data_IF_814014789896
#
_entry.id   IF_814014789896
#
_cell.length_a   1.000
_cell.length_b   1.000
_cell.length_c   1.000
_cell.angle_alpha   90.00
_cell.angle_beta   90.00
_cell.angle_gamma   90.00
#
_symmetry.space_group_name_H-M   'P 1'
#
loop_
_entity.id
_entity.type
_entity.pdbx_description
1 polymer ?
#
# COMPACT_ATOMS: atom_id res chain seq x y z
N UNK A 1 0.85 19.04 17.18
CA UNK A 1 1.10 17.24 17.38
C UNK A 1 2.63 17.14 16.77
N UNK A 2 3.17 18.42 16.56
CA UNK A 2 4.64 18.19 15.65
C UNK A 2 5.76 18.22 16.64
N UNK A 3 6.05 18.40 17.69
CA UNK A 3 7.07 18.01 18.86
C UNK A 3 6.84 16.72 19.21
N UNK A 4 5.45 15.86 19.15
CA UNK A 4 5.65 14.11 19.08
C UNK A 4 6.20 13.63 18.25
N UNK A 5 6.10 14.19 17.20
CA UNK A 5 7.08 13.72 15.73
C UNK A 5 8.48 14.11 15.55
N UNK A 6 8.87 14.46 16.53
CA UNK A 6 10.49 14.96 17.15
C UNK A 6 11.48 13.40 17.39
N UNK A 7 10.60 12.61 17.83
CA UNK A 7 10.96 11.59 18.49
C UNK A 7 10.83 10.34 17.46
N UNK A 8 10.23 10.49 15.79
CA UNK A 8 9.95 9.60 14.74
C UNK A 8 11.13 10.52 14.47
N UNK A 9 11.84 11.80 14.09
CA UNK A 9 12.72 12.35 13.26
C UNK A 9 13.87 11.32 13.63
N UNK A 10 14.03 11.93 15.08
CA UNK A 10 15.26 10.80 15.47
C UNK A 10 15.46 9.60 15.23
N UNK A 11 14.40 8.40 15.34
CA UNK A 11 14.42 7.27 15.02
C UNK A 11 14.72 7.11 13.40
N UNK A 12 14.35 8.27 12.27
CA UNK A 12 14.44 7.34 10.93
C UNK A 12 16.20 8.58 10.81
N UNK A 13 16.44 9.34 11.19
CA UNK A 13 17.94 9.89 11.44
C UNK A 13 19.01 8.60 11.91
N UNK A 14 18.44 7.92 12.94
CA UNK A 14 19.26 6.74 12.93
C UNK A 14 19.45 5.82 11.72
N UNK A 15 18.71 5.87 10.82
CA UNK A 15 19.26 5.43 9.50
C UNK A 15 19.66 6.12 8.23
N UNK A 16 20.28 7.44 8.57
CA UNK A 16 21.63 8.38 7.86
C UNK A 16 20.27 9.03 6.90
N UNK A 17 19.10 9.25 7.63
CA UNK A 17 18.37 9.97 6.83
C UNK A 17 17.97 11.68 7.19
N UNK A 18 18.25 12.65 6.43
CA UNK A 18 17.60 13.71 6.78
C UNK A 18 16.47 13.95 6.94
N UNK A 19 15.87 14.56 8.01
CA UNK A 19 14.85 14.94 8.46
C UNK A 19 14.02 16.05 8.22
N UNK A 20 12.84 16.44 8.57
CA UNK A 20 12.09 17.79 8.57
C UNK A 20 10.65 18.10 8.78
N UNK A 21 10.06 18.39 9.85
CA UNK A 21 8.62 18.32 10.33
C UNK A 21 8.78 19.81 9.58
N UNK A 22 7.28 19.79 8.67
CA UNK A 22 6.42 21.14 8.15
C UNK A 22 5.10 21.16 8.47
N UNK A 23 4.60 21.84 8.76
CA UNK A 23 2.99 21.80 9.98
C UNK A 23 2.02 22.10 8.86
N UNK A 24 1.03 21.59 8.66
CA UNK A 24 -0.33 21.96 7.40
C UNK A 24 -0.71 23.18 7.82
N UNK A 25 -1.05 24.06 9.19
CA UNK A 25 -0.84 25.22 9.33
C UNK A 25 -0.23 26.54 8.39
N UNK A 26 1.60 25.90 8.53
CA UNK A 26 2.41 26.71 7.61
C UNK A 26 2.27 26.36 5.69
N UNK A 27 2.21 25.01 5.42
CA UNK A 27 1.83 24.81 4.31
C UNK A 27 0.39 25.66 4.08
N UNK A 28 -0.97 25.49 4.54
CA UNK A 28 -2.07 25.99 4.65
C UNK A 28 -1.92 27.99 4.21
N UNK A 29 -1.06 28.40 4.87
CA UNK A 29 -0.98 29.97 5.25
C UNK A 29 0.16 29.98 4.08
N UNK A 30 1.34 29.10 3.20
CA UNK A 30 2.41 29.94 2.24
C UNK A 30 2.06 29.19 1.56
N UNK A 31 1.63 28.10 0.93
CA UNK A 31 0.99 28.15 -0.36
C UNK A 31 -0.61 28.32 -0.99
N UNK A 32 -0.60 29.15 -1.81
CA UNK A 32 -2.22 29.21 -2.89
C UNK A 32 -2.69 27.44 -3.24
N UNK A 33 -3.40 27.59 -3.45
CA UNK A 33 -4.47 26.47 -3.91
C UNK A 33 -5.85 26.39 -3.68
N UNK A 34 -6.62 25.68 -4.45
CA UNK A 34 -8.62 25.29 -4.16
C UNK A 34 -8.46 24.90 -2.97
N UNK A 35 -7.58 23.98 -2.29
CA UNK A 35 -7.98 23.34 -0.90
C UNK A 35 -6.66 22.79 -0.49
N UNK A 36 -6.73 22.63 1.03
CA UNK A 36 -5.20 21.68 1.73
C UNK A 36 -4.58 20.94 1.10
N UNK A 37 -5.09 20.35 0.47
CA UNK A 37 -4.63 19.04 -0.73
C UNK A 37 -4.00 19.62 -1.54
N UNK A 38 -4.25 20.26 -2.56
CA UNK A 38 -3.31 21.01 -3.70
C UNK A 38 -1.95 22.05 -3.07
N UNK A 39 -2.38 22.62 -1.88
CA UNK A 39 -1.38 23.27 -1.55
C UNK A 39 -0.32 22.09 -0.70
N UNK A 40 -0.97 21.00 -0.52
CA UNK A 40 0.15 19.92 0.37
C UNK A 40 1.10 19.41 -1.01
N UNK A 41 0.12 19.34 -2.04
CA UNK A 41 0.81 18.76 -3.00
C UNK A 41 2.09 19.78 -3.73
N UNK A 42 1.83 20.90 -3.80
CA UNK A 42 2.63 21.87 -4.09
C UNK A 42 3.62 22.04 -3.52
N UNK A 43 3.78 22.03 -2.30
CA UNK A 43 4.28 21.98 -0.89
C UNK A 43 5.92 20.94 -1.25
N UNK A 44 4.92 19.14 -1.82
CA UNK A 44 6.19 18.24 -1.80
C UNK A 44 6.84 18.35 -2.89
N UNK A 45 6.23 19.19 -3.87
CA UNK A 45 6.82 19.07 -5.61
C UNK A 45 7.98 20.14 -5.26
N UNK A 46 7.67 21.09 -4.39
CA UNK A 46 8.85 22.43 -3.85
C UNK A 46 9.63 21.96 -3.20
N UNK A 47 9.32 20.61 -2.06
CA UNK A 47 10.42 20.07 -1.45
C UNK A 47 11.44 19.08 -1.74
N UNK A 48 10.70 18.78 -3.01
CA UNK A 48 11.64 17.63 -3.88
C UNK A 48 12.56 18.36 -4.96
N UNK A 49 12.17 19.55 -5.17
CA UNK A 49 13.23 20.58 -5.88
C UNK A 49 13.98 21.22 -5.22
N UNK A 50 14.15 21.64 -3.97
CA UNK A 50 14.91 22.72 -3.64
C UNK A 50 15.47 21.89 -2.17
N UNK A 51 15.03 20.88 -1.78
CA UNK A 51 15.70 20.29 -0.40
C UNK A 51 15.81 18.35 -1.05
N UNK A 52 15.51 18.18 -2.35
CA UNK A 52 15.75 16.46 -2.42
C UNK A 52 15.05 15.39 -1.85
N UNK A 53 13.71 15.51 -1.43
CA UNK A 53 13.46 14.82 -0.36
C UNK A 53 13.31 13.63 -1.38
N UNK A 54 12.96 12.28 -0.79
CA UNK A 54 12.90 11.05 -1.56
C UNK A 54 11.31 10.21 -0.87
N UNK A 55 11.06 11.05 0.93
CA UNK A 55 10.30 10.51 1.57
C UNK A 55 9.23 11.37 1.82
N UNK A 56 7.93 11.40 1.76
CA UNK A 56 6.75 12.26 2.77
C UNK A 56 5.86 11.17 3.83
N UNK A 57 5.89 11.82 4.92
CA UNK A 57 5.20 10.83 5.76
C UNK A 57 3.86 12.00 6.39
N UNK A 58 2.74 11.80 5.81
CA UNK A 58 2.13 12.84 6.29
C UNK A 58 1.37 12.49 7.30
N UNK A 59 1.50 12.65 8.42
CA UNK A 59 1.32 12.47 9.90
C UNK A 59 0.06 13.30 10.20
N UNK A 60 -1.23 12.98 10.12
CA UNK A 60 -2.26 13.47 10.17
C UNK A 60 -3.22 12.14 9.50
N UNK A 61 -4.32 12.59 10.40
CA UNK A 61 -5.86 11.78 9.58
C UNK A 61 -7.05 12.31 8.83
N UNK A 62 -7.77 11.54 8.66
CA UNK A 62 -9.11 12.13 7.12
C UNK A 62 -9.47 13.46 7.67
N UNK A 63 -9.38 13.81 8.83
CA UNK A 63 -9.75 15.04 9.81
C UNK A 63 -8.76 15.62 10.32
N UNK A 64 -8.36 17.24 9.64
CA UNK A 64 -7.19 18.33 10.07
C UNK A 64 -7.80 19.00 10.52
N UNK A 65 -8.70 20.11 10.46
CA UNK A 65 -9.05 20.84 10.57
C UNK A 65 -10.93 20.99 11.47
N UNK A 66 -11.07 19.71 11.74
CA UNK A 66 -12.49 19.31 11.80
C UNK A 66 -13.18 19.56 11.17
N UNK A 67 -12.68 18.82 9.75
CA UNK A 67 -13.30 18.45 8.52
C UNK A 67 -12.84 17.41 7.52
N UNK A 68 -13.54 17.21 6.59
CA UNK A 68 -12.44 15.86 5.90
C UNK A 68 -11.96 16.06 4.70
N UNK A 69 -10.81 17.30 5.67
CA UNK A 69 -9.33 17.79 4.47
C UNK A 69 -8.45 17.28 4.41
N UNK A 70 -8.19 16.17 5.08
CA UNK A 70 -7.02 15.24 5.07
C UNK A 70 -6.18 14.53 4.27
N UNK A 71 -7.78 14.46 3.14
CA UNK A 71 -7.64 13.37 1.85
C UNK A 71 -7.66 13.95 0.40
N UNK A 72 -7.24 13.57 -0.28
CA UNK A 72 -7.43 13.58 -1.90
C UNK A 72 -8.14 12.35 -2.52
N UNK A 73 -9.18 12.90 -2.39
CA UNK A 73 -10.04 11.19 -3.58
C UNK A 73 -9.62 11.93 -4.97
N UNK A 74 -9.64 10.88 -5.69
CA UNK A 74 -9.46 10.56 -6.99
C UNK A 74 -10.97 9.82 -7.60
N UNK A 75 -11.61 10.25 -8.68
CA UNK A 75 -12.39 9.56 -9.47
C UNK A 75 -12.11 7.89 -9.97
N UNK A 76 -12.99 7.12 -9.97
CA UNK A 76 -12.73 5.69 -10.24
C UNK A 76 -14.07 4.79 -10.54
N UNK A 77 -14.40 5.09 -12.12
CA UNK A 77 -15.44 4.58 -12.54
C UNK A 77 -15.67 2.91 -12.95
N UNK A 78 -15.15 2.18 -11.43
CA UNK A 78 -15.68 1.08 -11.19
C UNK A 78 -17.43 0.13 -11.34
N UNK A 79 -17.28 -0.88 -10.62
CA UNK A 79 -18.37 -2.05 -10.65
C UNK A 79 -18.75 -1.80 -9.35
N UNK A 80 -17.94 -1.06 -8.37
CA UNK A 80 -18.27 -1.14 -6.68
C UNK A 80 -19.42 -0.46 -6.37
N UNK A 81 -20.84 -1.10 -5.99
CA UNK A 81 -20.92 -0.21 -5.29
C UNK A 81 -20.82 -0.61 -3.73
N UNK A 82 -20.64 0.92 -2.91
CA UNK A 82 -20.43 1.04 -1.56
C UNK A 82 -20.85 1.39 -0.40
N UNK A 83 -21.74 1.34 -0.45
CA UNK A 83 -22.93 1.13 0.68
C UNK A 83 -22.28 1.82 2.32
N UNK A 84 -21.36 1.38 2.77
CA UNK A 84 -20.76 1.31 4.02
C UNK A 84 -20.43 2.74 4.27
N UNK A 85 -19.72 3.69 3.43
CA UNK A 85 -18.65 4.70 3.72
C UNK A 85 -19.88 5.81 2.60
N UNK A 86 -20.67 6.78 3.24
CA UNK A 86 -21.44 7.47 2.86
C UNK A 86 -20.58 8.92 2.03
N UNK A 87 -20.14 8.64 0.62
CA UNK A 87 -19.42 9.61 0.32
C UNK A 87 -19.25 8.91 -1.78
N UNK A 88 -19.77 9.65 -3.00
CA UNK A 88 -20.34 9.40 -4.08
C UNK A 88 -19.00 8.15 -4.48
N UNK A 89 -20.21 7.16 -5.30
CA UNK A 89 -19.37 5.93 -5.29
C UNK A 89 -18.67 5.75 -6.45
N UNK A 90 -18.14 7.34 -7.01
CA UNK A 90 -17.36 7.11 -7.98
C UNK A 90 -15.71 7.84 -7.37
N UNK A 91 -15.68 8.52 -5.97
CA UNK A 91 -14.57 8.96 -5.31
C UNK A 91 -14.08 7.78 -4.26
N UNK A 92 -13.02 7.86 -4.34
CA UNK A 92 -11.80 6.99 -3.92
C UNK A 92 -10.81 7.43 -3.22
N UNK A 93 -10.14 7.79 -1.83
CA UNK A 93 -8.91 8.53 -1.07
C UNK A 93 -8.08 7.52 -1.51
N UNK A 94 -7.20 8.53 -2.21
CA UNK A 94 -6.21 8.24 -2.55
C UNK A 94 -4.68 8.89 -2.34
N UNK A 95 -3.55 8.26 -1.88
CA UNK A 95 -2.43 8.96 -0.76
C UNK A 95 -1.37 9.10 -2.40
N UNK A 96 -1.38 8.29 -3.35
CA UNK A 96 -0.37 8.16 -4.76
C UNK A 96 -0.47 9.68 -5.04
N UNK A 97 -1.70 10.08 -4.84
CA UNK A 97 -2.06 12.28 -5.33
C UNK A 97 -0.28 12.28 -5.34
N UNK A 98 0.09 12.28 -3.83
CA UNK A 98 1.05 13.39 -3.30
C UNK A 98 2.39 12.78 -3.46
N UNK A 99 2.34 11.57 -4.25
CA UNK A 99 3.78 10.60 -4.88
C UNK A 99 4.30 11.46 -6.27
N UNK A 100 3.28 11.65 -7.09
CA UNK A 100 3.19 11.97 -8.58
C UNK A 100 3.04 13.34 -8.51
N UNK A 101 4.56 14.08 -8.41
CA UNK A 101 4.36 15.35 -8.54
C UNK A 101 4.50 15.96 -10.00
N UNK A 102 4.63 15.49 -10.30
CA UNK A 102 5.31 16.35 -12.04
C UNK A 102 4.38 16.25 -12.96
N UNK A 103 3.28 16.30 -12.60
CA UNK A 103 1.74 16.02 -13.10
C UNK A 103 0.85 16.82 -12.36
N UNK A 104 -0.30 17.20 -13.26
CA UNK A 104 -1.43 17.86 -12.58
C UNK A 104 -2.38 16.70 -12.54
N UNK A 105 -3.19 16.46 -11.31
CA UNK A 105 -4.11 15.21 -11.28
C UNK A 105 -5.51 16.49 -11.51
N UNK A 106 -5.73 17.16 -12.19
CA UNK A 106 -7.02 17.59 -12.61
C UNK A 106 -6.96 18.76 -13.67
N UNK A 107 -6.88 17.86 -15.01
CA UNK A 107 -6.38 18.91 -16.07
C UNK A 107 -7.09 19.64 -17.18
N UNK A 108 -8.07 19.43 -16.81
CA UNK A 108 -9.65 19.79 -17.31
C UNK A 108 -10.03 20.98 -16.27
N UNK A 109 -9.73 20.98 -15.55
CA UNK A 109 -9.91 22.15 -14.11
C UNK A 109 -11.49 21.97 -13.55
N UNK A 110 -11.69 20.48 -13.92
CA UNK A 110 -13.65 20.70 -13.84
C UNK A 110 -13.80 20.13 -12.18
N UNK A 111 -12.13 19.54 -11.39
CA UNK A 111 -12.63 19.46 -10.21
C UNK A 111 -12.50 17.68 -9.90
N UNK A 112 -12.44 17.38 -10.61
CA UNK A 112 -12.42 15.71 -10.58
C UNK A 112 -10.86 15.14 -10.80
N UNK A 113 -10.56 14.70 -9.55
CA UNK A 113 -8.96 14.40 -9.59
C UNK A 113 -8.71 13.09 -10.00
N UNK A 114 -7.46 12.92 -11.27
CA UNK A 114 -7.28 11.48 -11.34
C UNK A 114 -7.33 10.86 -12.34
N UNK A 115 -8.77 11.58 -13.39
CA UNK A 115 -9.18 10.80 -14.46
C UNK A 115 -8.35 9.80 -14.95
N UNK A 116 -8.85 8.63 -15.80
CA UNK A 116 -8.43 8.01 -17.26
C UNK A 116 -8.50 9.33 -17.86
N UNK A 117 -7.97 8.43 -19.38
CA UNK A 117 -7.82 8.49 -20.54
C UNK A 117 -9.45 8.66 -21.11
N UNK A 118 -10.56 7.95 -20.53
CA UNK A 118 -11.94 7.46 -20.82
C UNK A 118 -12.52 8.77 -20.31
N UNK A 119 -12.34 8.96 -19.30
CA UNK A 119 -13.07 10.37 -18.46
C UNK A 119 -12.60 11.83 -18.29
N UNK A 120 -11.51 12.27 -18.79
CA UNK A 120 -10.33 13.33 -18.63
C UNK A 120 -11.04 13.86 -20.39
N UNK A 121 -11.90 15.21 -20.02
CA UNK A 121 -11.97 15.47 -21.01
C UNK A 121 -11.13 15.65 -22.21
N UNK A 122 -10.11 15.67 -21.71
CA UNK A 122 -8.67 15.69 -22.90
C UNK A 122 -8.20 14.58 -24.08
N UNK A 123 -8.64 13.35 -23.02
CA UNK A 123 -8.49 11.90 -23.78
C UNK A 123 -7.30 11.66 -23.42
N UNK A 124 -6.53 11.65 -22.01
CA UNK A 124 -5.45 11.87 -21.50
C UNK A 124 -5.59 10.89 -19.70
N UNK A 125 -4.23 10.63 -19.13
CA UNK A 125 -4.42 9.91 -17.89
C UNK A 125 -4.10 11.04 -17.30
N UNK A 126 -4.88 11.53 -16.45
CA UNK A 126 -4.46 12.83 -15.14
C UNK A 126 -3.64 12.35 -13.92
N UNK A 127 -3.32 11.03 -13.69
CA UNK A 127 -2.63 10.26 -12.65
C UNK A 127 -1.09 10.22 -13.09
N UNK A 128 -0.14 10.69 -12.25
CA UNK A 128 1.53 10.28 -12.46
C UNK A 128 1.55 9.00 -11.58
N UNK A 129 1.79 8.19 -12.37
CA UNK A 129 2.07 6.97 -11.68
C UNK A 129 3.61 6.54 -12.10
N UNK A 130 4.71 7.48 -12.40
CA UNK A 130 6.45 7.82 -11.79
C UNK A 130 6.66 8.52 -11.13
N UNK A 131 6.07 7.87 -9.53
CA UNK A 131 6.24 8.50 -8.74
C UNK A 131 7.33 8.85 -8.47
N UNK A 132 7.71 10.30 -7.98
CA UNK A 132 8.58 11.38 -7.62
C UNK A 132 8.93 10.79 -6.37
N UNK A 133 8.18 10.72 -5.01
CA UNK A 133 8.84 10.01 -3.85
C UNK A 133 7.93 8.87 -3.10
N UNK A 134 8.39 8.57 -2.42
CA UNK A 134 7.58 7.82 -1.36
C UNK A 134 6.59 7.90 -0.61
N UNK A 135 5.65 7.72 -0.79
CA UNK A 135 4.46 8.48 0.54
C UNK A 135 3.94 7.59 1.40
N UNK A 136 4.22 7.51 2.32
CA UNK A 136 2.67 6.96 3.82
C UNK A 136 2.49 7.71 4.41
N UNK A 137 1.24 7.68 5.55
CA UNK A 137 0.64 8.25 6.48
C UNK A 137 0.57 7.38 7.84
N UNK A 138 0.69 8.34 8.74
CA UNK A 138 0.70 8.43 10.20
C UNK A 138 -0.50 8.63 10.35
N UNK A 139 -2.00 7.68 10.54
CA UNK A 139 -3.06 8.67 10.82
C UNK A 139 -3.56 8.30 11.83
N UNK A 140 -2.94 9.77 12.38
CA UNK A 140 -3.22 9.98 14.16
C UNK A 140 -3.74 11.20 14.37
N UNK A 141 -4.55 11.19 15.18
CA UNK A 141 -5.20 12.61 16.14
C UNK A 141 -4.51 13.45 16.96
N UNK A 142 -3.71 12.89 17.87
CA UNK A 142 -3.48 13.17 19.04
C UNK A 142 -1.92 13.18 19.16
N UNK A 143 -0.86 13.63 20.01
CA UNK A 143 0.52 13.60 20.03
C UNK A 143 0.71 12.48 21.13
N UNK A 144 -0.49 11.79 21.67
CA UNK A 144 -0.01 9.91 22.18
C UNK A 144 -0.13 9.25 21.61
N UNK A 145 -0.70 9.01 20.57
CA UNK A 145 -0.81 7.92 19.62
C UNK A 145 0.40 8.42 18.54
N UNK A 146 1.24 9.48 18.01
CA UNK A 146 2.40 9.72 17.28
C UNK A 146 3.37 8.96 18.50
N UNK A 147 3.63 9.39 19.56
CA UNK A 147 4.19 8.88 20.66
C UNK A 147 4.41 7.03 20.78
N UNK A 148 3.23 6.38 20.84
CA UNK A 148 2.68 5.14 21.23
C UNK A 148 2.97 4.87 20.18
N UNK A 149 3.00 5.15 18.92
CA UNK A 149 3.59 4.43 17.37
C UNK A 149 4.93 4.35 17.46
N UNK A 150 5.82 5.66 17.76
CA UNK A 150 7.08 5.94 17.84
C UNK A 150 8.03 5.38 18.80
N UNK A 151 7.57 5.13 19.89
CA UNK A 151 7.70 4.05 20.96
C UNK A 151 7.57 2.54 20.23
N UNK A 152 6.55 2.05 19.98
CA UNK A 152 6.65 0.41 19.46
C UNK A 152 7.97 0.41 18.49
N UNK A 153 7.44 1.85 17.35
CA UNK A 153 8.49 1.35 16.04
C UNK A 153 10.23 1.04 16.53
N UNK A 154 10.78 2.13 17.89
CA UNK A 154 11.86 2.10 18.32
C UNK A 154 11.78 0.91 18.85
N UNK A 155 11.10 0.15 19.56
CA UNK A 155 11.36 -0.92 20.63
C UNK A 155 11.30 -2.66 19.68
N UNK A 156 10.76 -2.49 18.36
CA UNK A 156 10.90 -3.43 17.08
C UNK A 156 11.60 -4.43 17.13
N UNK A 157 11.56 -5.89 17.06
CA UNK A 157 11.90 -6.85 16.68
C UNK A 157 12.34 -7.01 15.42
N UNK A 158 13.68 -6.33 15.04
CA UNK A 158 13.72 -6.96 13.53
C UNK A 158 14.78 -8.47 13.22
N UNK A 159 14.62 -8.92 14.25
CA UNK A 159 15.48 -10.39 14.69
C UNK A 159 14.49 -11.70 14.31
N UNK A 160 15.30 -12.80 13.88
CA UNK A 160 13.96 -14.46 13.91
C UNK A 160 12.68 -14.18 13.19
N UNK A 161 12.59 -12.89 12.16
CA UNK A 161 11.10 -12.89 12.17
C UNK A 161 10.78 -14.33 11.62
N UNK A 162 9.10 -13.58 12.01
CA UNK A 162 8.09 -15.05 11.17
C UNK A 162 7.81 -14.29 10.30
N UNK A 163 6.39 -15.08 9.35
CA UNK A 163 5.16 -14.69 8.59
C UNK A 163 4.36 -15.56 8.90
N UNK A 164 3.19 -14.83 9.43
CA UNK A 164 2.02 -15.27 9.01
C UNK A 164 1.26 -14.98 8.03
N UNK A 165 0.64 -15.94 7.09
CA UNK A 165 -0.09 -15.96 6.11
C UNK A 165 -1.73 -16.43 6.74
N UNK A 166 -2.36 -15.37 6.54
CA UNK A 166 -4.13 -15.73 6.22
C UNK A 166 -4.77 -16.24 4.70
N UNK A 167 -5.86 -16.86 4.81
CA UNK A 167 -6.41 -16.90 3.51
C UNK A 167 -7.93 -17.56 3.75
N UNK A 168 -8.56 -16.62 3.70
CA UNK A 168 -10.27 -16.92 3.74
C UNK A 168 -10.89 -17.23 2.02
N UNK A 169 -12.21 -18.05 1.99
CA UNK A 169 -12.59 -18.06 1.31
C UNK A 169 -13.26 -16.16 0.49
N UNK A 170 -12.63 -16.01 -1.02
CA UNK A 170 -13.63 -15.25 -1.53
C UNK A 170 -14.33 -15.21 -2.30
N UNK A 171 -15.17 -16.57 -2.29
CA UNK A 171 -16.37 -17.14 -3.01
C UNK A 171 -16.63 -18.49 -2.60
N UNK A 172 -17.46 -19.17 -2.79
CA UNK A 172 -17.92 -20.68 -2.61
C UNK A 172 -16.86 -21.54 -2.74
N UNK A 173 -15.98 -21.56 -4.23
CA UNK A 173 -15.83 -22.06 -4.49
C UNK A 173 -13.55 -21.61 -4.67
N UNK A 174 -13.46 -20.44 -4.35
CA UNK A 174 -11.97 -19.60 -4.45
C UNK A 174 -11.63 -19.14 -3.20
N UNK A 175 -10.77 -19.63 -3.20
CA UNK A 175 -9.73 -19.95 -1.63
C UNK A 175 -8.47 -18.71 -1.99
N UNK A 176 -8.64 -18.11 -0.95
CA UNK A 176 -7.29 -16.97 -0.93
C UNK A 176 -6.00 -17.75 -0.27
N UNK A 177 -6.24 -18.91 0.03
CA UNK A 177 -5.33 -19.65 0.40
C UNK A 177 -4.44 -20.18 -0.85
N UNK A 178 -4.82 -20.31 -2.06
CA UNK A 178 -3.92 -20.12 -3.47
C UNK A 178 -2.87 -18.79 -3.36
N UNK A 179 -3.54 -17.91 -3.15
CA UNK A 179 -2.29 -16.46 -3.35
C UNK A 179 -1.36 -16.29 -2.39
N UNK A 180 -1.93 -17.26 -1.25
CA UNK A 180 -1.00 -17.08 0.10
C UNK A 180 0.01 -18.02 -0.53
N UNK A 181 0.15 -18.97 -1.08
CA UNK A 181 1.19 -20.32 -1.85
C UNK A 181 2.08 -19.53 -2.47
N UNK A 182 1.48 -18.72 -3.41
CA UNK A 182 2.56 -17.65 -4.60
C UNK A 182 2.96 -17.24 -3.40
N UNK A 183 1.96 -16.20 -2.35
CA UNK A 183 3.44 -15.42 -1.41
C UNK A 183 4.45 -16.09 -1.21
N UNK A 184 4.17 -17.80 -0.37
CA UNK A 184 5.41 -18.04 0.20
C UNK A 184 6.32 -18.85 -0.73
N UNK A 185 6.06 -18.96 -2.16
CA UNK A 185 7.06 -19.39 -3.13
C UNK A 185 7.88 -18.37 -3.69
N UNK A 186 7.42 -17.56 -3.48
CA UNK A 186 8.24 -15.71 -3.85
C UNK A 186 9.24 -15.23 -2.67
N UNK A 187 8.34 -15.46 -1.42
CA UNK A 187 9.95 -15.55 -0.24
C UNK A 187 10.28 -16.92 0.26
N UNK A 188 9.96 -18.21 0.10
CA UNK A 188 10.88 -19.25 0.40
C UNK A 188 12.80 -19.12 -0.92
N UNK A 189 12.43 -18.49 -1.77
CA UNK A 189 13.92 -18.00 -1.86
C UNK A 189 14.80 -16.91 -0.96
N UNK A 190 14.52 -16.18 0.12
CA UNK A 190 14.68 -15.07 1.30
C UNK A 190 15.53 -15.74 2.37
N UNK A 191 17.02 -15.62 2.66
CA UNK A 191 17.59 -16.00 3.73
C UNK A 191 16.66 -16.25 5.28
N UNK A 192 15.90 -14.73 5.85
CA UNK A 192 15.17 -14.61 6.33
C UNK A 192 13.90 -15.71 7.25
N UNK A 193 13.69 -15.99 6.33
CA UNK A 193 12.38 -17.26 5.83
C UNK A 193 12.87 -18.84 5.27
N UNK A 194 14.47 -19.04 5.37
CA UNK A 194 15.02 -20.09 5.13
C UNK A 194 14.35 -21.31 5.41
N UNK A 195 13.53 -21.39 7.20
CA UNK A 195 13.29 -22.21 7.75
C UNK A 195 11.51 -21.65 7.46
N UNK A 196 10.89 -23.02 6.64
CA UNK A 196 9.38 -23.13 6.91
C UNK A 196 8.92 -23.28 8.02
N UNK A 197 9.40 -23.16 8.79
CA UNK A 197 9.02 -23.52 10.39
C UNK A 197 8.71 -21.89 10.83
N UNK A 198 9.53 -21.02 9.93
CA UNK A 198 8.94 -19.23 9.98
C UNK A 198 7.97 -18.95 9.66
N UNK A 199 7.28 -19.44 8.54
CA UNK A 199 6.38 -19.40 7.60
C UNK A 199 4.76 -20.60 8.10
N UNK A 200 3.86 -19.69 9.06
CA UNK A 200 2.73 -19.66 9.34
C UNK A 200 1.24 -19.95 8.71
N UNK A 201 0.85 -20.56 8.73
CA UNK A 201 -0.26 -20.69 7.28
C UNK A 201 -1.45 -20.73 8.31
N UNK A 202 -2.50 -19.99 8.30
CA UNK A 202 -3.97 -20.04 8.51
C UNK A 202 -5.31 -19.79 7.56
N UNK A 203 -5.92 -20.88 7.23
CA UNK A 203 -6.60 -20.96 5.77
C UNK A 203 -8.17 -21.76 6.44
N UNK A 204 -9.13 -21.07 5.73
CA UNK A 204 -10.22 -21.37 5.41
C UNK A 204 -10.11 -22.59 4.17
N UNK A 205 -10.47 -23.36 4.30
CA UNK A 205 -10.07 -24.09 3.27
C UNK A 205 -10.81 -25.75 3.71
N UNK A 206 -11.01 -25.68 2.04
CA UNK A 206 -11.50 -27.56 1.62
C UNK A 206 -10.59 -28.38 1.83
N UNK A 207 -9.50 -28.11 1.86
CA UNK A 207 -8.04 -29.43 1.36
C UNK A 207 -7.92 -29.82 2.43
N UNK A 208 -7.89 -29.26 4.02
CA UNK A 208 -7.46 -29.90 5.04
C UNK A 208 -9.12 -30.19 5.54
N UNK A 209 -8.91 -31.35 6.74
CA UNK A 209 -9.91 -31.91 7.82
C UNK A 209 -10.64 -30.92 8.69
N UNK A 210 -9.56 -29.62 8.90
CA UNK A 210 -10.40 -28.79 9.31
C UNK A 210 -9.99 -27.48 9.09
N UNK A 211 -10.61 -26.48 9.01
CA UNK A 211 -10.13 -25.26 8.74
C UNK A 211 -9.30 -24.57 10.26
N UNK A 212 -7.83 -23.98 10.13
CA UNK A 212 -7.30 -23.38 11.19
C UNK A 212 -7.43 -22.07 11.40
N UNK A 213 -8.37 -21.13 10.21
CA UNK A 213 -8.02 -19.54 10.06
C UNK A 213 -9.40 -19.19 11.30
N UNK A 214 -8.75 -19.06 12.09
CA UNK A 214 -9.57 -18.70 13.88
C UNK A 214 -9.05 -17.13 14.61
N UNK A 215 -10.01 -16.30 15.06
CA UNK A 215 -9.55 -15.91 15.62
C UNK A 215 -8.77 -15.80 16.43
N UNK A 216 -8.71 -16.55 17.78
CA UNK A 216 -7.73 -17.24 18.77
C UNK A 216 -6.44 -17.51 17.58
N UNK A 217 -6.75 -18.21 16.26
CA UNK A 217 -5.41 -18.65 15.86
C UNK A 217 -4.57 -17.82 15.44
N UNK A 218 -5.17 -16.47 15.54
CA UNK A 218 -4.64 -15.43 14.58
C UNK A 218 -3.66 -14.18 16.18
N UNK A 219 -4.39 -14.42 16.70
CA UNK A 219 -4.23 -13.47 18.01
C UNK A 219 -2.89 -14.65 18.78
N UNK A 220 -3.10 -15.74 18.75
CA UNK A 220 -1.96 -16.61 19.25
C UNK A 220 -0.93 -16.56 18.69
N UNK A 221 -1.11 -16.63 17.32
CA UNK A 221 0.65 -15.88 16.69
C UNK A 221 1.13 -14.79 16.82
N UNK A 222 0.44 -13.73 16.32
CA UNK A 222 0.58 -12.12 17.15
C UNK A 222 1.46 -11.55 18.16
N UNK A 223 1.04 -12.78 19.27
CA UNK A 223 1.25 -12.72 20.88
C UNK A 223 2.33 -13.72 20.69
N UNK A 224 2.30 -15.26 20.17
CA UNK A 224 3.85 -16.06 20.46
C UNK A 224 4.80 -16.20 19.77
N UNK A 225 4.75 -15.40 18.86
CA UNK A 225 5.71 -15.60 17.88
C UNK A 225 5.98 -13.79 17.07
N UNK A 226 7.41 -14.21 17.44
CA UNK A 226 8.10 -12.88 16.26
C UNK A 226 7.77 -12.71 14.93
N UNK A 227 6.31 -11.87 15.13
CA UNK A 227 5.11 -12.07 13.66
C UNK A 227 6.01 -10.55 12.97
N UNK A 228 6.71 -10.67 12.04
CA UNK A 228 7.23 -9.41 11.50
C UNK A 228 6.12 -8.91 10.41
N UNK A 229 5.37 -9.87 9.67
CA UNK A 229 4.52 -10.11 8.17
C UNK A 229 3.51 -10.99 8.86
N UNK A 230 2.36 -10.19 8.31
CA UNK A 230 0.83 -10.67 8.74
C UNK A 230 0.36 -10.47 7.35
N UNK A 231 0.45 -11.44 6.64
CA UNK A 231 -0.38 -11.26 5.22
C UNK A 231 -1.55 -11.92 5.30
N UNK A 232 -2.75 -11.41 4.28
CA UNK A 232 -4.02 -12.07 4.26
C UNK A 232 -4.69 -11.93 2.48
N UNK A 233 -5.55 -12.71 2.61
CA UNK A 233 -6.29 -12.77 1.49
C UNK A 233 -8.03 -13.02 2.22
N UNK A 234 -8.86 -12.50 2.16
CA UNK A 234 -10.25 -12.44 2.62
C UNK A 234 -10.93 -11.12 2.35
N UNK A 235 -12.48 -11.64 2.51
CA UNK A 235 -13.45 -10.58 2.81
C UNK A 235 -12.96 -9.25 3.55
N UNK A 236 -13.08 -8.32 3.73
CA UNK A 236 -12.74 -6.88 4.49
C UNK A 236 -14.48 -6.35 5.02
N UNK A 237 -14.42 -5.73 6.08
CA UNK A 237 -15.22 -4.18 6.13
C UNK A 237 -14.30 -3.54 6.87
N UNK A 238 -15.08 -2.10 7.07
CA UNK A 238 -14.27 -1.36 7.67
C UNK A 238 -13.51 -2.29 9.47
N UNK A 239 -13.79 -2.53 9.95
CA UNK A 239 -13.62 -3.28 10.88
C UNK A 239 -13.37 -4.12 11.47
N UNK A 240 -12.99 -5.16 10.59
CA UNK A 240 -12.26 -6.18 10.25
C UNK A 240 -12.12 -7.06 8.97
N UNK A 241 -11.85 -8.21 8.78
CA UNK A 241 -11.13 -9.32 7.75
C UNK A 241 -11.91 -10.20 8.03
N UNK A 242 -12.84 -11.12 7.14
CA UNK A 242 -13.51 -11.78 7.85
C UNK A 242 -13.34 -13.55 6.86
N UNK A 243 -14.00 -14.54 7.76
CA UNK A 243 -14.26 -15.89 6.75
C UNK A 243 -15.82 -15.63 6.59
N UNK A 244 -15.55 -16.53 5.34
CA UNK A 244 -16.83 -16.34 4.50
C UNK A 244 -17.91 -16.89 4.81
N UNK A 245 -18.02 -18.57 5.27
CA UNK A 245 -18.90 -18.88 5.53
C UNK A 245 -19.80 -19.00 6.42
N UNK A 246 -19.22 -18.29 7.78
CA UNK A 246 -19.12 -18.30 9.07
C UNK A 246 -20.10 -16.41 9.06
N UNK A 247 -18.83 -15.33 8.16
CA UNK A 247 -19.37 -14.69 8.89
C UNK A 247 -18.83 -13.50 9.92
N UNK A 248 -17.70 -14.11 10.14
CA UNK A 248 -16.88 -13.98 11.70
C UNK A 248 -15.39 -13.16 10.98
N UNK A 249 -15.16 -12.64 12.23
CA UNK A 249 -13.69 -11.99 12.14
C UNK A 249 -12.33 -12.92 12.25
N UNK A 250 -11.74 -12.66 11.35
CA UNK A 250 -10.35 -13.76 12.26
C UNK A 250 -9.49 -12.75 12.77
N UNK A 251 -9.92 -11.26 12.42
CA UNK A 251 -9.18 -10.33 12.88
C UNK A 251 -10.16 -9.23 13.22
N UNK A 252 -10.13 -8.71 14.02
CA UNK A 252 -11.15 -7.04 13.78
C UNK A 252 -10.05 -5.79 14.84
N UNK A 253 -11.17 -4.46 14.53
CA UNK A 253 -10.11 -3.38 15.66
C UNK A 253 -10.41 -4.03 16.82
N UNK A 254 -11.33 -4.76 17.39
CA UNK A 254 -11.63 -5.17 18.87
C UNK A 254 -10.68 -5.94 18.98
N UNK A 255 -10.15 -7.31 18.43
CA UNK A 255 -8.85 -7.94 18.23
C UNK A 255 -7.41 -7.25 18.63
N UNK A 256 -7.43 -5.72 17.81
CA UNK A 256 -6.06 -5.01 17.71
C UNK A 256 -6.16 -4.28 19.45
N UNK A 257 -7.20 -3.97 19.43
CA UNK A 257 -7.60 -3.28 20.76
C UNK A 257 -7.26 -4.28 22.13
N UNK A 258 -7.36 -5.43 22.05
CA UNK A 258 -6.82 -6.30 23.15
C UNK A 258 -6.23 -6.87 22.64
N UNK A 259 -5.18 -6.59 22.37
CA UNK A 259 -4.08 -7.42 22.58
C UNK A 259 -2.77 -6.68 23.36
N UNK A 260 -2.30 -6.91 24.10
CA UNK A 260 -1.55 -7.02 25.52
C UNK A 260 0.11 -6.68 25.38
N UNK A 261 0.70 -7.12 23.91
CA UNK A 261 1.89 -6.93 23.81
C UNK A 261 2.05 -6.00 22.45
N UNK A 262 2.99 -5.42 22.19
CA UNK A 262 3.13 -4.75 20.72
C UNK A 262 3.39 -5.60 19.90
N UNK A 263 2.68 -5.64 18.81
CA UNK A 263 2.48 -6.68 17.41
C UNK A 263 3.83 -5.70 16.86
N UNK A 264 4.91 -6.94 16.29
CA UNK A 264 5.99 -6.23 15.30
C UNK A 264 5.63 -6.26 14.03
N UNK A 265 4.64 -6.98 13.80
CA UNK A 265 4.27 -6.89 12.28
C UNK A 265 3.81 -5.66 11.58
N UNK A 266 4.63 -5.88 10.20
CA UNK A 266 3.43 -4.94 8.82
C UNK A 266 2.75 -5.68 8.60
N UNK A 267 1.75 -5.33 8.19
CA UNK A 267 0.28 -5.87 7.96
C UNK A 267 -0.26 -5.62 6.78
N UNK A 268 -0.49 -6.20 5.54
CA UNK A 268 -0.64 -6.24 4.12
C UNK A 268 -2.10 -7.27 3.69
N UNK A 269 -2.82 -6.35 3.50
CA UNK A 269 -4.30 -6.94 3.75
C UNK A 269 -5.01 -6.67 2.13
N UNK A 270 -4.98 -7.87 1.65
CA UNK A 270 -6.25 -8.05 0.23
C UNK A 270 -7.46 -8.35 1.04
N UNK A 271 -7.74 -7.21 1.18
CA UNK A 271 -9.81 -7.19 2.14
C UNK A 271 -10.00 -5.58 2.07
N UNK A 272 -11.19 -5.65 1.44
CA UNK A 272 -11.98 -4.15 1.20
C UNK A 272 -12.41 -3.48 2.55
N UNK A 273 -12.35 -2.10 2.48
CA UNK A 273 -12.32 -1.04 3.61
C UNK A 273 -11.25 -1.09 4.62
N UNK A 274 -10.70 -2.12 4.98
CA UNK A 274 -9.64 -2.24 6.47
C UNK A 274 -8.34 -1.21 6.35
N UNK A 275 -8.78 -0.33 5.39
CA UNK A 275 -7.71 1.06 5.43
C UNK A 275 -9.12 2.24 5.28
N UNK A 276 -10.00 2.16 5.46
CA UNK A 276 -10.81 3.15 5.29
C UNK A 276 -10.66 4.33 5.73
N UNK A 277 -9.64 5.10 6.13
CA UNK A 277 -9.61 6.38 6.58
C UNK A 277 -10.40 7.47 6.77
N UNK A 278 -11.54 7.36 5.98
CA UNK A 278 -12.72 8.46 6.49
C UNK A 278 -13.91 7.88 6.78
N UNK A 279 -13.95 6.37 7.47
CA UNK A 279 -14.68 5.88 8.43
C UNK A 279 -15.07 6.49 9.14
N UNK A 280 -14.37 7.13 9.76
CA UNK A 280 -15.00 7.47 11.74
C UNK A 280 -15.51 8.74 10.86
N UNK A 281 -15.01 9.57 10.09
CA UNK A 281 -15.39 11.08 10.11
C UNK A 281 -16.79 11.06 8.96
N UNK A 282 -17.41 10.29 8.59
CA UNK A 282 -18.20 10.26 7.41
C UNK A 282 -19.68 9.76 7.96
N UNK A 283 -19.69 9.82 9.53
CA UNK A 283 -20.97 9.78 9.93
C UNK A 283 -21.49 7.77 9.84
N UNK A 284 -20.57 7.14 9.23
CA UNK A 284 -20.60 6.11 9.00
C UNK A 284 -21.15 4.57 10.23
N UNK A 285 -20.92 5.29 11.59
CA UNK A 285 -20.89 4.79 12.93
C UNK A 285 -19.99 3.20 12.85
N UNK A 286 -19.05 3.14 11.66
CA UNK A 286 -18.29 1.97 12.44
C UNK A 286 -16.84 2.51 12.91
N UNK A 287 -16.06 3.70 13.39
CA UNK A 287 -15.18 4.50 13.89
C UNK A 287 -13.83 4.42 13.16
N UNK A 288 -12.50 3.89 13.63
CA UNK A 288 -11.81 4.03 12.85
C UNK A 288 -11.45 2.58 11.96
N UNK A 289 -11.15 2.62 10.81
CA UNK A 289 -10.66 1.61 10.26
C UNK A 289 -9.87 0.51 10.99
N UNK A 290 -9.69 -0.84 10.65
CA UNK A 290 -8.49 -2.18 11.09
C UNK A 290 -7.60 -1.39 10.79
N UNK A 291 -7.07 -0.69 9.97
CA UNK A 291 -5.41 -0.02 9.55
C UNK A 291 -5.29 1.00 10.39
N UNK A 292 -6.23 2.07 11.02
CA UNK A 292 -6.10 3.04 11.84
C UNK A 292 -5.72 2.07 13.05
N UNK A 293 -6.91 1.00 13.63
CA UNK A 293 -6.66 0.89 14.98
C UNK A 293 -5.16 0.24 15.11
N UNK A 294 -5.14 -0.81 13.86
CA UNK A 294 -3.25 -1.60 13.78
C UNK A 294 -2.16 -0.39 13.99
N UNK A 295 -2.51 0.94 13.89
CA UNK A 295 -1.38 2.34 14.13
C UNK A 295 -1.62 3.00 15.31
N UNK A 296 -2.73 3.42 15.56
CA UNK A 296 -2.90 3.97 17.00
C UNK A 296 -3.01 3.54 18.17
N UNK A 297 -3.17 1.80 17.95
CA UNK A 297 -3.39 1.05 19.31
C UNK A 297 -1.53 0.96 19.78
N UNK A 298 -1.24 1.36 21.25
CA UNK A 298 -0.15 1.48 21.69
C UNK A 298 0.40 -0.03 21.26
N UNK A 299 -0.44 -0.94 21.58
CA UNK A 299 0.07 -2.63 21.29
C UNK A 299 0.38 -2.75 19.93
N UNK A 300 -0.47 -2.20 18.90
CA UNK A 300 -0.97 -2.22 17.40
C UNK A 300 0.59 -2.91 16.79
N UNK A 301 0.88 -2.95 15.36
CA UNK A 301 1.82 -3.24 14.45
C UNK A 301 2.12 -2.01 14.41
N UNK A 302 3.37 -2.08 13.17
CA UNK A 302 4.20 -1.15 12.95
C UNK A 302 4.02 -0.29 11.57
N UNK A 303 3.47 -1.07 10.65
CA UNK A 303 2.92 -0.51 9.30
C UNK A 303 2.38 -1.69 8.64
N UNK A 304 0.91 -0.67 7.79
CA UNK A 304 -0.08 -1.75 7.19
C UNK A 304 -0.36 -0.56 6.00
N UNK A 305 -0.44 -2.02 4.93
CA UNK A 305 -0.73 -1.73 4.07
C UNK A 305 -2.55 -2.12 3.34
N UNK A 306 -2.99 -1.27 2.97
CA UNK A 306 -4.89 -1.87 2.69
C UNK A 306 -5.47 -0.81 1.63
N UNK A 307 -6.56 -1.34 1.81
CA UNK A 307 -7.61 -1.08 0.77
C UNK A 307 -8.69 0.07 1.37
N UNK A 308 -8.88 1.51 0.99
CA UNK A 308 -10.04 2.35 1.58
C UNK A 308 -10.79 1.65 1.63
N UNK A 309 -11.61 1.20 0.16
CA UNK A 309 -12.54 0.64 -0.48
C UNK A 309 -12.84 -0.69 -1.07
N UNK A 310 -13.45 -0.98 -2.09
CA UNK A 310 -13.40 -2.47 -2.52
C UNK A 310 -11.88 -2.85 -3.73
N UNK A 311 -11.58 -4.25 -2.93
CA UNK A 311 -10.01 -4.16 -3.49
C UNK A 311 -10.77 -5.96 -4.20
N UNK A 312 -10.13 -5.72 -5.53
CA UNK A 312 -10.39 -7.18 -6.78
C UNK A 312 -9.14 -7.56 -7.00
N UNK A 313 -9.49 -9.04 -6.72
CA UNK A 313 -8.47 -9.82 -6.82
C UNK A 313 -8.76 -11.23 -8.18
N UNK A 314 -8.08 -11.38 -9.00
CA UNK A 314 -8.01 -12.63 -10.07
C UNK A 314 -7.46 -13.53 -8.94
N UNK A 315 -7.76 -14.68 -8.46
CA UNK A 315 -7.74 -15.94 -7.74
C UNK A 315 -8.18 -17.06 -8.74
N UNK A 316 -7.15 -17.90 -9.29
CA UNK A 316 -7.32 -19.50 -9.76
C UNK A 316 -7.73 -20.72 -8.76
N UNK A 317 -8.89 -20.92 -9.22
CA UNK A 317 -9.47 -22.66 -8.25
C UNK A 317 -9.25 -23.38 -9.01
N UNK A 318 -8.47 -24.10 -10.21
CA UNK A 318 -8.37 -25.10 -11.15
C UNK A 318 -6.80 -25.56 -10.32
N UNK A 319 -6.87 -27.21 -10.03
CA UNK A 319 -5.49 -27.38 -9.59
C UNK A 319 -4.31 -27.37 -10.91
N UNK A 320 -4.44 -26.91 -12.08
CA UNK A 320 -3.03 -27.09 -12.52
C UNK A 320 -2.29 -25.42 -13.48
N UNK A 321 -3.09 -24.21 -12.97
CA UNK A 321 -2.25 -22.89 -13.10
C UNK A 321 -2.06 -23.00 -14.95
N UNK A 322 -2.72 -23.43 -15.81
CA UNK A 322 -2.98 -22.90 -17.08
C UNK A 322 -4.15 -22.24 -17.55
N UNK A 323 -3.45 -21.10 -18.52
CA UNK A 323 -4.75 -20.15 -18.63
C UNK A 323 -5.62 -20.93 -19.07
N UNK A 324 -6.77 -20.31 -18.25
CA UNK A 324 -7.97 -20.31 -18.53
C UNK A 324 -8.77 -20.08 -17.06
N UNK A 325 -8.13 -18.53 -16.90
CA UNK A 325 -8.98 -18.27 -15.41
C UNK A 325 -8.29 -18.73 -14.23
N UNK A 326 -7.25 -19.47 -13.99
CA UNK A 326 -6.70 -20.21 -13.43
C UNK A 326 -5.37 -19.62 -12.67
N UNK A 327 -5.02 -18.67 -12.57
CA UNK A 327 -3.58 -17.51 -12.68
C UNK A 327 -3.81 -16.99 -11.46
N UNK A 328 -3.48 -16.40 -10.03
CA UNK A 328 -3.26 -14.85 -9.41
C UNK A 328 -2.46 -14.36 -9.70
N UNK A 329 -3.28 -13.67 -10.65
CA UNK A 329 -2.68 -12.45 -11.71
C UNK A 329 -3.47 -11.17 -11.71
N UNK A 330 -3.01 -10.22 -11.56
CA UNK A 330 -3.35 -8.79 -11.31
C UNK A 330 -3.80 -8.47 -10.64
N UNK A 331 -4.52 -6.82 -10.31
CA UNK A 331 -5.06 -6.39 -9.13
C UNK A 331 -4.90 -6.63 -7.77
N UNK A 332 -4.82 -6.35 -6.62
CA UNK A 332 -4.80 -6.21 -5.77
C UNK A 332 -4.01 -7.59 -5.18
N UNK A 333 -4.63 -9.27 -6.18
CA UNK A 333 -3.73 -9.91 -5.86
C UNK A 333 -1.97 -9.97 -6.57
N UNK A 334 -1.99 -10.02 -7.44
CA UNK A 334 -0.66 -9.98 -8.55
C UNK A 334 -0.37 -8.87 -7.90
N UNK A 335 -0.53 -7.65 -7.49
CA UNK A 335 0.39 -6.61 -6.46
C UNK A 335 1.35 -7.27 -5.55
N UNK A 336 0.18 -8.03 -4.84
CA UNK A 336 0.72 -8.23 -3.40
C UNK A 336 1.95 -9.85 -3.45
N UNK A 337 1.69 -10.39 -4.37
CA UNK A 337 2.43 -11.50 -4.57
C UNK A 337 3.77 -11.07 -5.37
N UNK A 338 3.48 -9.87 -6.79
CA UNK A 338 4.95 -9.17 -6.90
C UNK A 338 5.55 -8.32 -5.96
N UNK A 339 5.02 -7.86 -4.90
CA UNK A 339 5.76 -7.30 -3.81
C UNK A 339 6.68 -8.36 -3.14
N UNK A 340 6.01 -9.45 -2.83
CA UNK A 340 7.46 -10.42 -2.43
C UNK A 340 8.49 -10.86 -3.34
N UNK A 341 7.85 -10.85 -4.88
CA UNK A 341 8.78 -11.23 -6.00
C UNK A 341 10.09 -9.99 -5.84
N UNK A 342 9.66 -8.74 -5.51
CA UNK A 342 10.40 -7.95 -5.69
C UNK A 342 11.55 -7.72 -4.54
N UNK A 343 10.55 -8.28 -2.99
CA UNK A 343 11.88 -8.15 -1.67
C UNK A 343 12.62 -9.21 -2.19
N UNK A 344 12.41 -10.73 -2.81
CA UNK A 344 13.19 -11.46 -3.21
C UNK A 344 13.89 -11.25 -4.21
N UNK A 345 13.76 -10.27 -4.99
CA UNK A 345 14.58 -10.39 -5.85
C UNK A 345 15.55 -9.28 -5.66
N UNK A 346 15.57 -7.79 -5.01
CA UNK A 346 15.97 -6.72 -4.44
C UNK A 346 16.68 -6.71 -2.84
N UNK A 347 16.46 -7.24 -2.66
CA UNK A 347 16.37 -7.71 -1.32
C UNK A 347 15.66 -6.01 0.28
N UNK A 348 15.28 -5.53 -0.73
CA UNK A 348 14.35 -4.45 -0.21
C UNK A 348 13.16 -4.75 0.89
N UNK A 349 13.71 -4.55 2.18
CA UNK A 349 12.77 -4.44 3.24
C UNK A 349 12.31 -3.67 3.69
N UNK A 350 12.45 -2.47 3.60
CA UNK A 350 11.76 -1.49 3.83
C UNK A 350 10.06 -0.97 3.34
N UNK A 351 9.24 -0.95 3.68
CA UNK A 351 7.55 -1.24 3.49
C UNK A 351 7.42 -0.15 1.96
N UNK A 352 7.97 1.17 2.13
CA UNK A 352 7.64 1.79 1.50
C UNK A 352 8.92 1.99 -0.05
N UNK A 353 10.39 2.04 -0.03
CA UNK A 353 10.18 1.26 -0.98
C UNK A 353 10.33 0.01 -1.95
N UNK A 354 9.80 -0.76 -1.13
CA UNK A 354 9.12 -2.48 -1.62
C UNK A 354 8.16 -2.08 -2.58
N UNK A 355 7.15 -1.70 -1.66
CA UNK A 355 5.71 -1.17 -2.41
C UNK A 355 5.66 -0.44 -3.79
N UNK A 356 6.41 0.66 -3.89
CA UNK A 356 6.71 1.33 -4.86
C UNK A 356 7.08 0.87 -5.79
N UNK A 357 8.21 -0.01 -5.62
CA UNK A 357 9.02 -0.58 -7.34
C UNK A 357 7.68 -1.78 -7.25
N UNK A 358 7.02 -2.61 -6.11
CA UNK A 358 6.41 -3.27 -6.85
C UNK A 358 4.95 -2.78 -7.61
N UNK A 359 4.63 -1.23 -7.54
CA UNK A 359 3.70 -0.82 -8.30
C UNK A 359 4.11 -0.48 -9.68
N UNK A 360 5.48 -0.08 -9.42
CA UNK A 360 6.03 0.61 -10.51
C UNK A 360 6.30 -0.26 -11.71
N UNK A 361 6.88 -1.83 -10.42
CA UNK A 361 7.17 -3.03 -12.02
C UNK A 361 5.41 -3.66 -12.03
N UNK A 362 4.79 -3.51 -11.71
CA UNK A 362 2.86 -3.66 -11.85
C UNK A 362 2.80 -3.40 -13.03
N UNK A 363 2.70 -1.93 -13.40
CA UNK A 363 2.82 -1.40 -14.40
C UNK A 363 3.60 -1.36 -15.61
N UNK A 364 5.20 -1.30 -15.44
CA UNK A 364 6.09 -2.34 -16.42
C UNK A 364 5.78 -3.67 -17.18
N UNK A 365 4.63 -4.62 -15.99
CA UNK A 365 4.53 -5.54 -16.66
C UNK A 365 5.48 -7.21 -16.45
N UNK A 366 6.59 -6.35 -16.57
CA UNK A 366 7.35 -7.83 -17.61
C UNK A 366 7.91 -9.04 -16.30
N UNK A 367 7.54 -8.31 -14.52
CA UNK A 367 7.90 -10.01 -13.83
C UNK A 367 6.67 -10.53 -13.51
N UNK A 368 5.36 -10.52 -14.41
CA UNK A 368 4.70 -11.18 -14.44
C UNK A 368 3.49 -10.70 -13.15
N UNK A 369 2.40 -11.17 -12.97
CA UNK A 369 1.43 -10.68 -11.69
C UNK A 369 0.69 -9.86 -11.93
N UNK A 370 1.10 -9.03 -13.08
CA UNK A 370 0.38 -7.40 -13.52
C UNK A 370 -0.40 -7.77 -15.03
N UNK A 371 -1.94 -7.06 -14.62
CA UNK A 371 -2.64 -6.93 -15.63
C UNK A 371 -2.89 -5.72 -16.55
N UNK A 372 -1.95 -4.66 -16.13
CA UNK A 372 -1.95 -2.91 -16.11
C UNK A 372 -2.27 -3.14 -17.82
N UNK A 373 -1.72 -3.57 -18.39
CA UNK A 373 -1.46 -4.02 -19.83
C UNK A 373 -2.59 -4.50 -20.37
N UNK A 374 -3.40 -4.97 -19.71
CA UNK A 374 -4.23 -6.56 -20.27
C UNK A 374 -5.86 -5.72 -19.95
N UNK A 375 -6.10 -5.31 -18.51
CA UNK A 375 -7.37 -4.87 -18.73
C UNK A 375 -8.18 -3.72 -19.39
N UNK A 376 -7.41 -2.89 -19.70
CA UNK A 376 -8.05 -1.87 -20.32
C UNK A 376 -8.46 -2.10 -21.53
N UNK A 377 -7.71 -3.46 -22.13
CA UNK A 377 -8.60 -3.91 -23.82
C UNK A 377 -9.59 -4.53 -23.16
N UNK A 378 -10.37 -4.56 -22.48
CA UNK A 378 -11.84 -4.94 -22.01
C UNK A 378 -12.66 -3.64 -21.93
N UNK A 379 -12.47 -2.75 -21.98
CA UNK A 379 -13.36 -1.56 -21.99
C UNK A 379 -12.73 -0.83 -20.50
N UNK A 380 -13.07 0.52 -20.94
CA UNK A 380 -13.13 1.23 -19.69
C UNK A 380 -13.42 1.25 -18.33
N UNK A 381 -14.23 0.50 -17.83
CA UNK A 381 -15.07 -0.20 -16.79
C UNK A 381 -13.73 -1.41 -16.42
N UNK A 382 -13.25 -2.12 -17.09
CA UNK A 382 -11.87 -2.77 -16.66
C UNK A 382 -10.90 -2.03 -16.59
N UNK A 383 -10.61 -1.15 -16.80
CA UNK A 383 -9.25 -0.14 -16.36
C UNK A 383 -9.35 0.84 -15.50
N UNK A 384 -10.49 0.85 -14.85
CA UNK A 384 -10.88 1.49 -13.81
C UNK A 384 -10.79 0.61 -12.74
N UNK A 385 -11.71 -0.91 -13.01
CA UNK A 385 -11.33 -1.71 -11.68
C UNK A 385 -9.89 -2.07 -11.46
N UNK A 386 -8.88 -2.29 -12.43
CA UNK A 386 -7.14 -2.08 -12.75
C UNK A 386 -6.75 -0.55 -11.94
N UNK A 387 -6.85 0.14 -12.18
CA UNK A 387 -6.64 1.55 -11.44
C UNK A 387 -6.59 1.87 -10.30
N UNK A 388 -8.13 1.14 -9.86
CA UNK A 388 -8.42 1.36 -8.41
C UNK A 388 -7.30 0.58 -7.57
N UNK A 389 -7.39 -0.87 -8.09
CA UNK A 389 -7.07 -2.20 -7.18
C UNK A 389 -5.09 -1.83 -6.97
N UNK A 390 -4.42 -0.77 -8.24
CA UNK A 390 -3.33 -0.27 -7.69
C UNK A 390 -2.86 0.96 -7.11
N UNK A 391 -4.12 1.90 -7.52
CA UNK A 391 -3.71 3.39 -6.67
C UNK A 391 -4.04 3.61 -5.59
N UNK A 392 -5.26 3.06 -5.06
CA UNK A 392 -5.78 3.34 -3.96
C UNK A 392 -5.43 2.83 -2.21
N UNK A 393 -4.58 1.39 -3.06
CA UNK A 393 -3.80 0.69 -1.71
C UNK A 393 -2.89 2.05 -1.20
N UNK A 394 -3.29 1.93 0.02
CA UNK A 394 -2.29 2.75 1.00
C UNK A 394 -1.56 2.46 1.56
N UNK A 395 -0.45 2.95 2.14
CA UNK A 395 0.74 2.54 3.04
C UNK A 395 0.73 3.51 4.43
N UNK A 396 -0.17 2.45 5.62
CA UNK A 396 0.49 3.41 6.77
C UNK A 396 1.51 2.97 7.71
N UNK A 397 2.32 3.76 8.47
CA UNK A 397 3.24 3.81 9.12
C UNK A 397 4.62 4.39 8.87
N UNK A 398 5.55 3.97 9.04
CA UNK A 398 7.19 4.68 8.49
C UNK A 398 7.22 3.75 7.26
N UNK A 399 7.80 4.72 6.30
CA UNK A 399 7.90 3.55 4.87
C UNK A 399 9.01 3.58 5.03
N UNK A 400 10.24 4.32 5.40
CA UNK A 400 11.99 4.34 5.46
C UNK A 400 12.77 2.32 6.42
N UNK A 401 11.59 1.92 7.19
CA UNK A 401 12.37 1.26 8.25
C UNK A 401 11.98 -0.12 7.72
N UNK A 402 12.94 -0.92 8.02
CA UNK A 402 13.21 -2.38 6.97
C UNK A 402 12.09 -3.68 8.19
N UNK A 403 11.38 -3.90 7.65
CA UNK A 403 10.48 -4.75 8.18
C UNK A 403 10.91 -6.13 8.89
N UNK A 404 12.29 -6.30 8.58
CA UNK A 404 12.99 -7.64 8.71
C UNK A 404 14.75 -7.06 8.79
N UNK A 405 15.82 -7.68 9.68
CA UNK A 405 16.97 -7.18 9.84
C UNK A 405 17.77 -7.57 8.27
N UNK A 406 18.37 -6.48 7.57
CA UNK A 406 18.74 -6.94 6.55
C UNK A 406 20.45 -7.70 6.88
N UNK A 407 20.68 -8.47 6.51
CA UNK A 407 22.52 -9.34 6.96
C UNK A 407 23.53 -8.33 6.61
N UNK A 408 23.24 -7.33 5.79
CA UNK A 408 24.03 -6.71 5.23
C UNK A 408 23.65 -5.01 5.67
N UNK A 409 24.81 -4.03 6.49
CA UNK A 409 24.57 -3.14 7.26
C UNK A 409 22.96 -1.96 6.64
N UNK A 410 22.22 -2.16 7.16
CA UNK A 410 20.88 -1.29 6.10
C UNK A 410 21.17 0.31 6.25
N UNK A 411 21.31 0.72 4.60
CA UNK A 411 21.36 2.27 4.40
C UNK A 411 19.74 2.49 3.80
N UNK A 412 19.14 3.37 3.59
CA UNK A 412 18.22 3.10 2.95
C UNK A 412 18.49 3.27 1.53
N UNK A 413 17.21 2.63 0.48
CA UNK A 413 17.97 2.59 -0.76
C UNK A 413 18.52 4.13 -1.46
N UNK A 414 19.06 4.25 -2.13
CA UNK A 414 19.44 5.87 -2.93
C UNK A 414 17.88 5.25 -4.13
N UNK A 415 17.19 6.07 -3.95
CA UNK A 415 15.91 6.43 -5.25
C UNK A 415 16.48 7.45 -6.25
N UNK A 416 17.13 7.14 -7.41
CA UNK A 416 16.93 7.89 -8.41
C UNK A 416 16.48 8.01 -9.73
N UNK A 417 15.44 8.97 -9.98
CA UNK A 417 14.62 9.05 -11.56
C UNK A 417 15.68 10.04 -12.16
N UNK A 418 16.50 9.09 -13.45
CA UNK A 418 17.20 9.78 -14.16
C UNK A 418 16.33 10.24 -15.32
N UNK A 419 16.12 11.28 -15.58
CA UNK A 419 15.23 11.93 -16.96
C UNK A 419 15.90 11.24 -18.33
N UNK A 420 15.30 10.78 -19.15
CA UNK A 420 16.46 10.19 -20.16
C UNK A 420 15.93 11.34 -21.13
N UNK A 421 17.36 11.82 -21.80
CA UNK A 421 17.46 12.93 -22.95
C UNK A 421 16.44 12.26 -23.84
N UNK A 422 15.88 13.19 -24.37
CA UNK A 422 13.99 12.32 -24.95
C UNK A 422 14.85 11.94 -27.03
N UNK A 423 15.22 10.67 -26.69
CA UNK A 423 15.16 10.18 -27.96
C UNK A 423 14.45 10.31 -28.93
N UNK A 424 14.46 10.71 -30.45
CA UNK A 424 13.18 11.18 -31.01
C UNK A 424 13.09 9.72 -32.00
N UNK A 425 12.86 8.19 -31.05
CA UNK A 425 12.92 7.18 -32.17
C UNK A 425 11.88 6.42 -30.85
N UNK A 426 10.61 6.57 -31.35
CA UNK A 426 8.99 5.96 -31.50
C UNK A 426 8.41 5.93 -30.40
N UNK A 427 7.96 7.61 -29.92
CA UNK A 427 6.97 7.62 -28.81
C UNK A 427 7.30 6.73 -27.27
N UNK A 428 8.36 6.35 -27.21
CA UNK A 428 8.36 5.07 -26.10
C UNK A 428 9.59 6.41 -24.79
N UNK A 429 8.67 7.21 -23.86
CA UNK A 429 9.62 7.80 -22.86
C UNK A 429 10.17 6.67 -21.96
N UNK A 430 11.60 6.59 -21.39
CA UNK A 430 12.38 5.95 -20.95
C UNK A 430 12.55 6.52 -19.58
N UNK A 431 12.89 5.66 -18.89
CA UNK A 431 12.94 6.56 -17.14
C UNK A 431 14.06 5.52 -16.70
N UNK A 432 14.67 6.13 -15.81
CA UNK A 432 15.73 4.68 -15.44
C UNK A 432 15.27 5.26 -13.58
N UNK A 433 14.89 4.66 -13.26
CA UNK A 433 14.93 4.16 -11.51
C UNK A 433 16.17 3.57 -10.89
N UNK A 434 16.96 4.05 -10.90
CA UNK A 434 17.97 3.58 -10.22
C UNK A 434 18.08 3.84 -8.53
N UNK A 435 17.56 2.21 -7.78
CA UNK A 435 17.72 1.66 -6.64
C UNK A 435 19.38 1.08 -6.57
N UNK A 436 19.71 1.85 -5.79
CA UNK A 436 21.05 1.69 -5.34
C UNK A 436 20.88 1.15 -3.76
N UNK A 437 20.94 -0.08 -3.72
CA UNK A 437 20.95 -0.61 -2.06
C UNK A 437 21.89 -0.03 -1.70
N UNK A 438 21.33 0.55 -0.41
CA UNK A 438 22.94 1.06 0.60
C UNK A 438 24.09 0.23 1.23
N UNK A 439 24.14 -1.36 1.41
CA UNK A 439 24.83 -2.18 1.37
C UNK A 439 25.17 -2.93 0.51
N UNK A 440 25.40 -3.29 -0.72
CA UNK A 440 25.16 -4.28 -1.42
C UNK A 440 25.36 -4.14 -3.48
N UNK A 441 25.79 -4.87 -3.98
CA UNK A 441 26.11 -4.39 -5.59
C UNK A 441 25.00 -3.53 -5.99
N UNK A 442 25.08 -2.75 -6.74
CA UNK A 442 24.66 -1.63 -7.48
C UNK A 442 23.77 -2.54 -8.34
N UNK A 443 22.58 -2.57 -7.89
CA UNK A 443 21.00 -3.08 -9.07
C UNK A 443 20.80 -2.34 -9.58
N UNK A 444 20.80 -2.32 -10.90
CA UNK A 444 20.08 -1.03 -11.81
C UNK A 444 18.54 -1.69 -11.91
N UNK A 445 17.41 -0.98 -11.85
CA UNK A 445 16.48 -1.59 -12.42
C UNK A 445 16.22 -0.62 -13.42
N UNK A 446 16.36 -1.20 -14.96
CA UNK A 446 15.10 -0.81 -16.11
C UNK A 446 13.85 -0.39 -16.01
N UNK A 447 12.95 0.41 -16.14
CA UNK A 447 11.52 0.59 -16.68
C UNK A 447 11.35 0.85 -17.83
N UNK A 448 10.70 0.38 -18.36
CA UNK A 448 10.70 0.71 -19.96
C UNK A 448 8.68 0.85 -19.76
N UNK A 449 8.97 1.94 -19.29
CA UNK A 449 7.14 2.67 -20.00
C UNK A 449 6.87 2.77 -21.27
N UNK A 450 6.00 1.50 -21.88
CA UNK A 450 5.71 1.60 -22.90
C UNK A 450 4.10 2.56 -23.07
N UNK A 451 3.77 4.09 -22.94
CA UNK A 451 2.96 4.21 -23.13
C UNK A 451 1.94 4.20 -24.77
N UNK A 452 1.22 3.50 -24.80
CA UNK A 452 0.80 3.13 -26.12
C UNK A 452 -0.05 4.20 -26.48
N UNK A 453 0.53 5.27 -27.55
CA UNK A 453 0.11 6.24 -28.16
C UNK A 453 -1.21 5.39 -29.14
N UNK A 454 -2.13 5.20 -29.37
CA UNK A 454 -3.17 4.60 -29.86
C UNK A 454 -3.01 5.78 -31.15
N UNK A 455 -2.65 6.12 -32.24
CA UNK A 455 -2.90 6.40 -33.22
C UNK A 455 -4.05 6.36 -33.66
N UNK A 456 -4.77 6.75 -34.18
CA UNK A 456 -6.01 7.51 -34.32
C UNK A 456 -6.06 8.29 -35.75
N UNK A 457 -5.43 7.23 -36.54
CA UNK A 457 -5.15 7.58 -38.20
C UNK A 457 -6.78 7.60 -38.83
#
# INVERSE_FOLDING_TARGET
>A
MSEAFVNLTRVVETLGLRTQIVTLEWVNATYEGRDLMEKVHDFLADAVDQWGIVYAVLGFDASVFGQLDGLRYICVYDYAYEPVIAYDLQYKPCDDYFAGLDHNWDLDGDGNYGESSYYCAWGVPETDLLYDIIVARLPVHTAEEVQAYVERLAARNATNPHLLLAGAFITSTIEGAWVCYHQEHELHAFTAFFNHMQIHRLFETKIFSETNLTNYNVRSHLTNYNTSVFSWVSHGHVDGAYLYYTNTPFISVADINAVSRPVNAFAWAMSCLTAALDSEETDSGYGPSLGEAWIRNPNGGTAYFGYPRTSYAFIGGNHNETLSWGVVVGLSAGLQCLTWKVLNRTHITAPGPLIYLAKLKYFEGSWGYSTWNILPCFGSRYAEIERKSDLTGMLFGEPSIPLIANRFSYRPPRIEVLPTTVSSDRGVQRFWIRITPGSAPTRSVTLHLKQRTTSFS
#
